data_IF_143790122968
#
_entry.id   IF_143790122968
#
_cell.length_a   1.000
_cell.length_b   1.000
_cell.length_c   1.000
_cell.angle_alpha   90.00
_cell.angle_beta   90.00
_cell.angle_gamma   90.00
#
_symmetry.space_group_name_H-M   'P 1'
#
loop_
_entity.id
_entity.type
_entity.pdbx_description
1 polymer ?
#
# COMPACT_ATOMS: atom_id res chain seq x y z
N UNK A 1 0.26 -15.82 9.31
CA UNK A 1 1.66 -15.67 10.88
C UNK A 1 3.22 -14.94 9.82
N UNK A 2 3.80 -13.57 10.81
CA UNK A 2 4.83 -13.36 10.25
C UNK A 2 5.79 -13.71 9.93
N UNK A 3 6.44 -14.57 10.61
CA UNK A 3 7.56 -15.55 10.54
C UNK A 3 6.78 -16.59 9.07
N UNK A 4 6.06 -16.74 8.93
CA UNK A 4 5.89 -17.15 7.21
C UNK A 4 6.16 -16.30 6.29
N UNK A 5 5.51 -14.53 6.55
CA UNK A 5 5.51 -13.78 5.79
C UNK A 5 7.09 -13.35 4.90
N UNK A 6 8.09 -13.51 6.61
CA UNK A 6 9.64 -13.49 6.21
C UNK A 6 10.06 -14.40 4.79
N UNK A 7 9.57 -15.48 4.77
CA UNK A 7 10.07 -16.65 4.29
C UNK A 7 10.41 -16.41 2.80
N UNK A 8 11.96 -16.97 2.37
CA UNK A 8 11.75 -16.49 0.54
C UNK A 8 10.65 -17.30 -0.09
N UNK A 9 10.74 -18.50 0.29
CA UNK A 9 9.39 -19.13 -0.72
C UNK A 9 8.05 -18.87 -0.31
N UNK A 10 7.64 -18.13 0.69
CA UNK A 10 6.27 -17.28 0.35
C UNK A 10 6.41 -16.18 0.18
N UNK A 11 7.65 -15.25 -0.74
CA UNK A 11 7.53 -14.65 -1.54
C UNK A 11 6.53 -14.46 -2.45
N UNK A 12 5.14 -13.76 -2.77
CA UNK A 12 4.50 -13.32 -3.20
C UNK A 12 3.76 -11.81 -2.92
N UNK A 13 3.05 -11.71 -3.85
CA UNK A 13 2.01 -10.48 -3.92
C UNK A 13 1.27 -10.37 -2.75
N UNK A 14 1.11 -9.11 -1.86
CA UNK A 14 0.06 -9.33 -0.67
C UNK A 14 -1.37 -9.55 -1.18
N UNK A 15 -2.28 -10.44 -0.30
CA UNK A 15 -3.52 -10.74 -0.10
C UNK A 15 -3.95 -10.33 1.32
N UNK A 16 -5.53 -9.98 0.76
CA UNK A 16 -6.30 -9.89 2.51
C UNK A 16 -7.75 -10.40 1.94
N UNK A 17 -7.87 -11.10 3.28
CA UNK A 17 -9.60 -11.64 3.03
C UNK A 17 -10.32 -10.64 3.82
N UNK A 18 -11.37 -9.92 2.89
CA UNK A 18 -12.00 -8.90 3.61
C UNK A 18 -13.53 -9.52 4.34
N UNK A 19 -13.78 -10.65 3.83
CA UNK A 19 -15.05 -11.45 4.86
C UNK A 19 -15.77 -12.16 3.94
N UNK A 20 -16.63 -12.69 4.11
CA UNK A 20 -17.82 -13.92 3.23
C UNK A 20 -18.75 -12.55 2.12
N UNK A 21 -18.77 -13.69 1.13
CA UNK A 21 -19.70 -13.34 0.21
C UNK A 21 -20.73 -14.48 0.35
N UNK A 22 -22.05 -14.47 -0.22
CA UNK A 22 -23.04 -15.19 -0.23
C UNK A 22 -22.72 -16.80 -0.29
N UNK A 23 -22.78 -17.50 0.45
CA UNK A 23 -23.00 -18.96 0.86
C UNK A 23 -21.54 -18.88 1.01
N UNK A 24 -21.03 -18.51 2.31
CA UNK A 24 -20.26 -18.94 2.98
C UNK A 24 -18.75 -18.37 2.47
N UNK A 25 -18.64 -18.46 1.48
CA UNK A 25 -17.13 -18.40 0.98
C UNK A 25 -16.65 -16.89 1.24
N UNK A 26 -15.37 -17.07 1.18
CA UNK A 26 -14.26 -16.06 1.91
C UNK A 26 -14.17 -14.98 0.49
N UNK A 27 -14.13 -13.70 0.62
CA UNK A 27 -13.82 -12.53 -0.26
C UNK A 27 -12.23 -12.45 -0.21
N UNK A 28 -11.27 -12.62 -0.88
CA UNK A 28 -9.76 -12.30 -0.92
C UNK A 28 -9.45 -11.61 -1.86
N UNK A 29 -8.79 -10.44 -1.28
CA UNK A 29 -8.29 -9.86 -2.63
C UNK A 29 -6.90 -10.29 -2.90
N UNK A 30 -6.45 -9.91 -4.07
CA UNK A 30 -4.98 -10.30 -4.34
C UNK A 30 -4.29 -8.69 -5.43
N UNK A 31 -3.39 -8.26 -4.70
CA UNK A 31 -2.46 -7.48 -5.52
C UNK A 31 -1.29 -7.69 -6.02
N UNK A 32 -2.25 -8.57 -7.33
CA UNK A 32 -1.36 -8.63 -8.41
C UNK A 32 -2.14 -8.30 -9.84
N UNK A 33 -1.45 -7.94 -10.78
CA UNK A 33 -1.81 -7.43 -11.76
C UNK A 33 -2.90 -8.26 -12.77
N UNK A 34 -2.22 -9.81 -12.34
CA UNK A 34 -2.98 -10.81 -12.98
C UNK A 34 -4.32 -11.63 -12.52
N UNK A 35 -4.12 -11.21 -11.51
CA UNK A 35 -5.25 -11.17 -10.34
C UNK A 35 -6.45 -10.41 -10.22
N UNK A 36 -6.64 -9.55 -8.34
CA UNK A 36 -7.26 -8.42 -9.20
C UNK A 36 -7.18 -7.09 -9.09
N UNK A 37 -5.43 -7.30 -9.60
CA UNK A 37 -4.93 -6.05 -9.96
C UNK A 37 -4.17 -5.02 -8.53
N UNK A 38 -3.08 -4.54 -9.22
CA UNK A 38 -2.33 -3.51 -8.36
C UNK A 38 -2.94 -2.44 -7.58
N UNK A 39 -3.57 -1.96 -7.98
CA UNK A 39 -4.43 -1.00 -7.39
C UNK A 39 -5.62 -0.66 -7.38
N UNK A 40 -6.40 0.27 -6.75
CA UNK A 40 -8.08 -0.62 -5.97
C UNK A 40 -8.47 1.25 -6.28
N UNK A 41 -9.80 1.04 -6.57
CA UNK A 41 -10.91 2.39 -5.90
C UNK A 41 -11.89 1.80 -5.60
N UNK A 42 -12.28 2.53 -4.61
CA UNK A 42 -13.32 1.62 -3.55
C UNK A 42 -14.68 3.05 -3.83
N UNK A 43 -15.71 2.85 -4.06
CA UNK A 43 -17.13 3.55 -3.68
C UNK A 43 -17.73 3.22 -3.68
N UNK A 44 -18.90 4.53 -2.78
CA UNK A 44 -19.77 4.42 -2.25
C UNK A 44 -20.23 5.68 -1.20
N UNK A 45 -21.56 5.52 -1.27
CA UNK A 45 -22.05 6.56 -1.00
C UNK A 45 -21.84 6.80 0.91
N UNK A 46 -22.06 7.69 1.35
CA UNK A 46 -22.02 8.02 2.82
C UNK A 46 -22.39 7.16 3.73
N UNK A 47 -21.72 6.63 4.33
CA UNK A 47 -22.26 6.03 5.52
C UNK A 47 -22.37 4.36 4.93
N UNK A 48 -22.03 3.72 3.63
CA UNK A 48 -21.49 2.72 3.24
C UNK A 48 -20.73 1.38 3.24
N UNK A 49 -19.98 2.36 4.59
CA UNK A 49 -19.14 0.98 5.04
C UNK A 49 -17.54 1.24 3.90
N UNK A 50 -17.48 2.34 3.90
CA UNK A 50 -15.82 2.58 2.95
C UNK A 50 -14.85 2.90 3.68
N UNK A 51 -14.71 3.68 4.74
CA UNK A 51 -13.61 3.60 5.61
C UNK A 51 -13.76 2.16 6.35
N UNK A 52 -14.65 1.59 6.76
CA UNK A 52 -14.76 0.50 7.17
C UNK A 52 -13.89 -0.62 6.64
N UNK A 53 -14.28 -0.71 5.18
CA UNK A 53 -13.78 -1.91 4.34
C UNK A 53 -12.16 -1.66 4.02
N UNK A 54 -11.87 -0.18 4.49
CA UNK A 54 -10.09 0.33 4.53
C UNK A 54 -9.50 0.36 5.99
N UNK A 55 -10.04 0.38 6.82
CA UNK A 55 -9.60 -0.21 7.95
C UNK A 55 -9.26 -1.84 8.21
N UNK A 56 -10.71 -2.43 7.63
CA UNK A 56 -10.56 -4.18 7.68
C UNK A 56 -9.41 -4.73 6.96
N UNK A 57 -9.13 -3.76 6.04
CA UNK A 57 -7.81 -4.27 4.64
C UNK A 57 -6.82 -3.95 5.83
N UNK A 58 -6.55 -2.60 6.20
CA UNK A 58 -5.28 -2.56 6.85
C UNK A 58 -4.74 -3.51 7.72
N UNK A 59 -5.81 -3.74 8.91
CA UNK A 59 -5.80 -4.74 9.64
C UNK A 59 -5.93 -6.08 9.04
N UNK A 60 -6.21 -6.56 8.42
CA UNK A 60 -6.28 -7.75 7.60
C UNK A 60 -4.45 -7.76 7.24
N UNK A 61 -4.28 -6.81 6.38
CA UNK A 61 -2.90 -7.39 5.74
C UNK A 61 -1.76 -6.71 6.86
N UNK A 62 -1.88 -6.20 8.20
CA UNK A 62 -0.77 -5.73 9.44
C UNK A 62 -0.69 -7.11 10.00
N UNK A 63 -2.22 -7.71 10.02
CA UNK A 63 -1.69 -9.30 11.12
C UNK A 63 -1.03 -10.34 9.75
N UNK A 64 -1.20 -10.09 8.45
CA UNK A 64 -0.65 -11.10 7.71
C UNK A 64 0.91 -11.07 7.51
N UNK A 65 1.22 -9.69 7.51
CA UNK A 65 3.18 -9.75 7.23
C UNK A 65 3.32 -8.86 7.72
N UNK A 66 5.00 -9.09 8.12
CA UNK A 66 5.73 -8.55 8.90
C UNK A 66 6.04 -6.77 8.27
N UNK A 67 6.51 -5.88 9.21
CA UNK A 67 6.52 -4.60 8.79
C UNK A 67 7.87 -4.50 8.06
N UNK A 68 8.80 -5.42 8.30
CA UNK A 68 9.86 -5.09 6.49
C UNK A 68 9.32 -5.76 5.76
N UNK A 69 7.88 -6.18 5.28
CA UNK A 69 7.47 -6.77 4.05
C UNK A 69 6.50 -5.65 3.51
N UNK A 70 6.05 -5.11 4.14
CA UNK A 70 4.25 -4.34 4.24
C UNK A 70 4.73 -2.61 4.79
N UNK A 71 4.89 -1.36 4.41
CA UNK A 71 5.06 -0.62 4.80
C UNK A 71 3.12 -0.04 4.32
N UNK A 72 2.63 0.77 5.67
CA UNK A 72 1.45 1.77 5.01
C UNK A 72 1.89 3.44 4.92
N UNK A 73 1.11 3.85 4.29
CA UNK A 73 1.28 5.50 4.22
C UNK A 73 -0.20 5.91 3.99
N UNK A 74 -0.94 6.25 5.04
CA UNK A 74 -2.02 6.68 5.63
C UNK A 74 -2.54 8.09 5.07
N UNK A 75 -3.66 8.37 4.25
CA UNK A 75 -3.58 9.47 3.81
C UNK A 75 -5.81 9.88 4.33
N UNK A 76 -5.53 10.66 5.16
CA UNK A 76 -7.21 11.26 5.49
C UNK A 76 -7.31 12.62 5.16
N UNK A 77 -8.20 12.77 3.63
CA UNK A 77 -7.58 14.05 3.27
C UNK A 77 -8.75 14.90 4.50
N UNK A 78 -9.92 14.73 5.02
CA UNK A 78 -10.90 15.67 5.99
C UNK A 78 -10.60 15.83 7.10
N UNK A 79 -9.37 14.38 7.59
CA UNK A 79 -9.38 14.34 8.82
C UNK A 79 -10.34 13.40 9.52
N UNK A 80 -11.21 12.78 8.60
CA UNK A 80 -12.52 11.85 9.75
C UNK A 80 -11.83 10.70 10.10
N UNK A 81 -10.42 11.23 10.94
CA UNK A 81 -9.87 10.15 11.95
C UNK A 81 -9.90 8.87 11.74
N UNK A 82 -10.39 8.36 10.42
CA UNK A 82 -10.41 6.92 10.15
C UNK A 82 -9.30 5.62 10.51
N UNK A 83 -7.90 6.76 9.98
CA UNK A 83 -6.49 6.06 10.36
C UNK A 83 -5.88 6.29 11.83
N UNK A 84 -6.36 7.31 12.31
CA UNK A 84 -5.84 7.71 13.63
C UNK A 84 -5.83 6.29 14.65
N UNK A 85 -6.35 5.29 14.38
CA UNK A 85 -5.96 4.03 15.25
C UNK A 85 -4.88 3.14 15.10
N UNK A 86 -4.47 3.38 13.71
CA UNK A 86 -3.30 2.44 12.87
C UNK A 86 -1.95 3.38 13.00
N UNK A 87 -1.71 4.67 13.76
CA UNK A 87 -0.97 5.42 13.80
C UNK A 87 0.52 4.63 14.59
N UNK A 88 -0.11 4.07 15.88
CA UNK A 88 0.71 2.87 16.75
C UNK A 88 1.50 1.69 15.77
N UNK A 89 1.19 1.36 14.56
CA UNK A 89 1.21 0.11 14.04
C UNK A 89 3.10 0.45 13.38
N UNK A 90 3.90 -0.48 13.36
CA UNK A 90 4.91 -0.72 13.17
C UNK A 90 5.43 -0.83 11.36
N UNK A 91 3.98 -1.21 10.90
CA UNK A 91 3.71 -0.72 9.48
C UNK A 91 3.57 0.54 8.81
N UNK A 92 2.96 1.49 10.08
CA UNK A 92 2.68 2.82 9.41
C UNK A 92 3.70 3.77 9.35
N UNK A 93 4.15 4.12 8.15
CA UNK A 93 5.53 4.75 7.82
C UNK A 93 5.31 6.42 7.95
N UNK A 94 4.34 6.45 7.26
CA UNK A 94 3.53 7.87 7.46
C UNK A 94 2.01 8.06 7.52
N UNK A 95 1.18 8.87 8.49
CA UNK A 95 0.12 9.28 8.30
C UNK A 95 -0.42 10.69 7.88
N UNK A 96 -1.14 11.56 7.14
CA UNK A 96 -0.97 12.60 6.54
C UNK A 96 -2.38 12.72 6.69
N UNK A 97 -2.95 13.81 7.51
CA UNK A 97 -4.18 14.51 7.81
C UNK A 97 -4.20 15.41 7.50
N UNK A 98 -5.29 15.88 7.47
CA UNK A 98 -5.49 17.86 6.97
C UNK A 98 -4.98 18.25 6.04
N UNK A 99 -4.41 17.56 5.16
CA UNK A 99 -3.58 18.10 4.18
C UNK A 99 -3.80 19.51 3.41
N UNK A 100 -2.57 20.26 3.67
CA UNK A 100 -2.23 21.31 3.05
C UNK A 100 -1.63 20.75 1.66
N UNK A 101 -1.38 21.83 0.77
CA UNK A 101 -0.47 21.11 -0.71
C UNK A 101 0.58 21.11 -0.61
N UNK A 102 1.64 21.76 0.95
CA UNK A 102 3.26 21.58 0.96
C UNK A 102 2.88 20.00 1.46
N UNK A 103 2.26 19.16 2.81
CA UNK A 103 2.04 18.13 3.16
C UNK A 103 2.24 16.64 2.04
N UNK A 104 1.06 17.42 0.87
CA UNK A 104 0.77 16.63 -0.20
C UNK A 104 2.11 16.39 -1.15
N UNK A 105 2.45 17.44 -1.24
CA UNK A 105 3.90 17.79 -2.22
C UNK A 105 4.68 16.97 -1.90
N UNK A 106 5.24 16.98 -0.25
CA UNK A 106 6.50 16.44 0.22
C UNK A 106 5.94 14.87 0.38
N UNK A 107 4.61 14.20 0.22
CA UNK A 107 4.29 12.95 0.29
C UNK A 107 4.83 12.33 -1.31
N UNK A 108 4.37 13.18 -2.28
CA UNK A 108 4.82 12.71 -3.57
C UNK A 108 6.01 12.81 -3.96
N UNK A 109 6.86 13.54 -3.29
CA UNK A 109 8.40 13.94 -3.31
C UNK A 109 9.00 12.38 -2.70
N UNK A 110 8.39 12.34 -1.65
CA UNK A 110 9.12 11.24 -0.81
C UNK A 110 9.01 9.73 -1.65
N UNK A 111 7.74 9.16 -1.87
CA UNK A 111 7.31 8.44 -2.86
C UNK A 111 8.24 8.54 -4.30
N UNK A 112 8.32 9.39 -5.24
CA UNK A 112 8.97 9.31 -6.65
C UNK A 112 10.56 9.04 -5.85
N UNK A 113 11.30 9.57 -4.68
CA UNK A 113 12.26 9.09 -3.99
C UNK A 113 12.97 7.61 -3.91
N UNK A 114 11.76 7.43 -2.99
CA UNK A 114 11.50 5.73 -3.02
C UNK A 114 11.80 5.02 -4.10
N UNK A 115 10.85 5.24 -5.23
CA UNK A 115 11.04 4.62 -6.42
C UNK A 115 12.00 4.49 -7.01
N UNK A 116 12.82 5.51 -7.23
CA UNK A 116 14.49 5.55 -7.55
C UNK A 116 15.27 4.77 -6.97
N UNK A 117 15.06 5.23 -5.60
CA UNK A 117 15.86 3.61 -4.63
C UNK A 117 15.89 2.43 -4.81
N UNK A 118 14.40 1.66 -5.39
CA UNK A 118 13.90 0.75 -5.70
C UNK A 118 14.48 0.26 -6.60
N UNK A 119 14.49 1.36 -8.08
CA UNK A 119 15.26 0.86 -9.25
C UNK A 119 16.07 0.61 -8.81
N UNK A 120 17.31 1.62 -8.63
CA UNK A 120 18.55 1.26 -8.24
C UNK A 120 18.85 0.12 -7.54
N UNK A 121 18.22 -0.21 -7.06
CA UNK A 121 18.51 -1.66 -5.83
C UNK A 121 18.35 -2.44 -6.82
N UNK A 122 17.18 -2.89 -7.51
CA UNK A 122 16.75 -3.89 -8.74
C UNK A 122 17.79 -3.78 -9.41
N UNK A 123 18.36 -3.03 -10.11
CA UNK A 123 19.60 -2.91 -11.03
C UNK A 123 20.75 -3.39 -10.51
N UNK A 124 21.40 -3.28 -9.39
CA UNK A 124 21.97 -3.43 -8.43
C UNK A 124 21.92 -5.23 -8.15
N UNK A 125 20.95 -5.53 -7.83
CA UNK A 125 20.76 -7.00 -6.79
C UNK A 125 20.41 -7.84 -8.17
N UNK A 126 20.20 -6.94 -9.72
CA UNK A 126 20.06 -8.23 -11.11
C UNK A 126 18.59 -8.54 -10.75
N UNK A 127 17.11 -8.05 -10.30
CA UNK A 127 16.27 -9.04 -9.78
C UNK A 127 15.14 -7.82 -10.41
N UNK A 128 14.19 -8.26 -10.95
CA UNK A 128 12.95 -7.34 -11.88
C UNK A 128 12.36 -7.30 -11.43
N UNK A 129 11.78 -7.63 -9.99
CA UNK A 129 10.57 -6.51 -9.08
C UNK A 129 11.18 -7.51 -7.45
N UNK A 130 10.21 -6.12 -7.18
CA UNK A 130 10.19 -7.04 -4.79
C UNK A 130 9.99 -8.39 -5.12
N UNK A 131 9.15 -9.10 -5.83
CA UNK A 131 8.63 -10.64 -5.41
C UNK A 131 10.32 -11.06 -5.73
N UNK A 132 10.97 -10.98 -6.74
CA UNK A 132 11.82 -11.77 -7.03
C UNK A 132 13.26 -11.78 -6.10
N UNK A 133 13.56 -10.03 -5.42
CA UNK A 133 14.16 -9.75 -4.80
C UNK A 133 13.86 -10.26 -3.17
N UNK A 134 12.61 -10.83 -3.03
CA UNK A 134 11.94 -11.28 -1.51
C UNK A 134 12.80 -12.83 -1.75
N UNK A 135 12.33 -13.66 -3.43
CA UNK A 135 12.33 -15.03 -3.18
C UNK A 135 14.18 -15.40 -3.16
N UNK A 136 14.81 -14.29 -3.60
CA UNK A 136 16.13 -14.74 -3.29
C UNK A 136 16.88 -14.43 -2.24
N UNK A 137 15.69 -14.17 -1.22
CA UNK A 137 16.68 -13.76 0.44
C UNK A 137 17.22 -12.62 0.52
N UNK A 138 17.25 -12.06 -0.48
CA UNK A 138 17.80 -10.59 -0.08
C UNK A 138 17.38 -9.18 0.71
N UNK A 139 16.34 -9.40 1.18
CA UNK A 139 15.58 -9.26 2.33
C UNK A 139 15.73 -9.31 3.64
N UNK A 140 16.58 -10.36 3.83
CA UNK A 140 17.10 -11.21 5.07
C UNK A 140 18.64 -11.01 5.57
N UNK A 141 19.31 -10.64 4.32
CA UNK A 141 21.32 -9.92 4.55
C UNK A 141 21.36 -9.06 4.12
N UNK A 142 20.40 -7.98 3.06
CA UNK A 142 20.53 -6.76 3.01
C UNK A 142 19.33 -5.69 3.48
N UNK A 143 19.12 -5.28 2.67
CA UNK A 143 18.12 -3.61 3.46
C UNK A 143 16.72 -4.38 3.06
N UNK A 144 16.16 -3.67 3.97
CA UNK A 144 14.35 -4.55 3.95
C UNK A 144 13.92 -3.60 2.12
N UNK A 145 13.05 -4.48 1.91
CA UNK A 145 12.31 -3.90 0.46
C UNK A 145 10.37 -4.43 0.87
N UNK A 146 10.11 -3.60 1.45
CA UNK A 146 8.81 -3.42 1.90
C UNK A 146 7.87 -3.28 0.69
N UNK A 147 6.77 -4.33 0.50
CA UNK A 147 5.58 -3.64 0.01
C UNK A 147 5.18 -1.84 0.41
N UNK A 148 5.17 -0.98 -0.60
CA UNK A 148 4.66 0.23 -0.19
C UNK A 148 3.14 0.62 -0.24
N UNK A 149 2.25 0.53 0.76
CA UNK A 149 0.94 0.11 0.14
C UNK A 149 0.19 1.64 0.68
N UNK A 150 0.03 2.46 -0.16
CA UNK A 150 -0.83 3.83 0.25
C UNK A 150 -2.18 3.62 -0.21
N UNK A 151 -3.10 3.72 1.01
CA UNK A 151 -4.54 4.27 1.17
C UNK A 151 -5.08 5.60 1.59
N UNK A 152 -5.89 6.36 0.57
CA UNK A 152 -6.10 7.63 0.39
C UNK A 152 -7.97 7.55 0.54
N UNK A 153 -8.11 8.26 1.83
CA UNK A 153 -9.81 8.56 1.92
C UNK A 153 -10.49 9.67 1.70
N UNK A 154 -11.03 9.81 1.17
CA UNK A 154 -12.03 10.99 0.20
C UNK A 154 -10.86 11.44 -1.07
N UNK A 155 -10.85 10.35 -1.66
CA UNK A 155 -9.86 10.31 -2.60
C UNK A 155 -10.54 11.50 -4.06
N UNK A 156 -11.97 11.15 -4.43
CA UNK A 156 -12.74 12.05 -4.83
C UNK A 156 -12.65 13.65 -4.60
N UNK A 157 -12.61 14.17 -3.10
CA UNK A 157 -12.69 15.12 -2.97
C UNK A 157 -10.52 15.66 -2.79
N UNK A 158 -9.92 15.39 -2.72
CA UNK A 158 -8.41 15.44 -3.18
C UNK A 158 -8.04 15.74 -4.16
N UNK A 159 -8.25 15.13 -5.43
CA UNK A 159 -8.47 15.38 -6.53
C UNK A 159 -9.02 16.48 -7.60
N UNK A 160 -10.31 16.76 -6.72
CA UNK A 160 -11.21 17.77 -7.04
C UNK A 160 -10.50 19.60 -6.87
N UNK A 161 -10.30 19.04 -5.45
CA UNK A 161 -9.78 20.40 -4.86
C UNK A 161 -8.00 20.95 -5.31
N UNK A 162 -7.55 19.55 -5.64
CA UNK A 162 -5.93 19.82 -6.28
C UNK A 162 -5.83 18.85 -7.56
N UNK A 163 -6.27 19.27 -8.64
CA UNK A 163 -6.28 18.65 -9.62
C UNK A 163 -4.97 18.44 -10.18
N UNK A 164 -3.78 18.68 -10.08
CA UNK A 164 -2.56 18.20 -10.27
C UNK A 164 -2.03 17.21 -9.91
N UNK A 165 -2.55 16.68 -8.42
CA UNK A 165 -1.99 15.38 -7.60
C UNK A 165 -2.68 14.25 -8.52
N UNK A 166 -3.63 14.17 -9.29
CA UNK A 166 -3.94 13.16 -10.12
C UNK A 166 -2.90 12.81 -11.57
N UNK A 167 -2.16 14.11 -12.04
CA UNK A 167 -1.09 13.62 -12.41
C UNK A 167 0.27 13.02 -11.66
N UNK A 168 0.16 13.27 -10.64
CA UNK A 168 1.78 12.63 -9.56
C UNK A 168 0.99 11.31 -9.43
N UNK A 169 -0.47 10.96 -9.09
CA UNK A 169 -0.64 9.78 -9.09
C UNK A 169 -0.57 9.20 -10.39
N UNK A 170 -0.92 9.30 -10.76
CA UNK A 170 -0.81 8.44 -12.68
C UNK A 170 0.54 8.43 -12.93
N UNK A 171 1.55 8.84 -12.26
CA UNK A 171 3.04 8.72 -12.82
C UNK A 171 3.24 7.72 -11.81
N UNK A 172 3.10 7.56 -10.60
CA UNK A 172 3.51 6.87 -10.08
C UNK A 172 2.77 5.26 -10.17
N UNK A 173 1.42 5.49 -10.09
CA UNK A 173 0.64 3.95 -10.33
C UNK A 173 1.33 3.43 -11.49
N UNK A 174 1.94 3.88 -12.38
CA UNK A 174 2.46 3.40 -13.69
C UNK A 174 3.90 2.73 -13.39
N UNK A 175 4.52 3.13 -12.29
CA UNK A 175 5.61 2.64 -12.33
C UNK A 175 5.66 2.08 -10.76
N UNK A 176 4.90 2.10 -9.92
CA UNK A 176 4.85 1.41 -9.10
C UNK A 176 4.78 -0.12 -9.21
N UNK A 177 4.19 -0.71 -10.38
CA UNK A 177 3.23 -1.73 -10.31
C UNK A 177 4.43 -3.15 -9.93
N UNK A 178 5.98 -2.34 -10.74
CA UNK A 178 6.99 -3.28 -10.95
C UNK A 178 8.00 -3.34 -9.61
N UNK A 179 7.26 -2.39 -8.44
CA UNK A 179 8.25 -1.90 -7.95
C UNK A 179 8.05 -2.00 -6.08
N UNK A 180 6.71 -2.34 -6.14
CA UNK A 180 6.31 -2.90 -4.65
C UNK A 180 5.24 -1.72 -4.34
#
# INVERSE_FOLDING_TARGET
NWETSLQPDSADWLQVTLGAIPGDRLRTLNFEAKRDGVHGLIAGGTGSGKSELLMTMIAGLALSYHPSILNFVLVDYKGGGAFGPFAGLPHCVDIITNLNESAVTRMFTDIEAELELRQWRNAGTGTAHIIEYRARGLHLTGEPYPHLFIIIDEYAEMITDNPEFKEKLDKITRVGRSLG
#
